data_IF_546165845491
#
_entry.id   IF_546165845491
#
_cell.length_a   1.000
_cell.length_b   1.000
_cell.length_c   1.000
_cell.angle_alpha   90.00
_cell.angle_beta   90.00
_cell.angle_gamma   90.00
#
_symmetry.space_group_name_H-M   'P 1'
#
loop_
_entity.id
_entity.type
_entity.pdbx_description
1 polymer ?
#
# COMPACT_ATOMS: atom_id res chain seq x y z
N UNK A 1 19.58 -28.63 7.86
CA UNK A 1 21.40 -27.97 8.45
C UNK A 1 21.27 -27.03 6.74
N UNK A 2 20.41 -26.42 6.72
CA UNK A 2 20.21 -25.75 5.22
C UNK A 2 19.14 -23.99 5.39
N UNK A 3 19.25 -23.86 6.95
CA UNK A 3 18.16 -22.52 7.44
C UNK A 3 18.82 -21.37 7.71
N UNK A 4 20.83 -21.27 7.80
CA UNK A 4 21.28 -19.99 8.04
C UNK A 4 21.67 -18.93 6.97
N UNK A 5 22.17 -19.64 5.79
CA UNK A 5 22.33 -18.80 4.52
C UNK A 5 21.08 -18.01 4.00
N UNK A 6 19.76 -18.73 3.52
CA UNK A 6 18.58 -18.38 3.11
C UNK A 6 18.11 -17.74 4.69
N UNK A 7 18.11 -17.23 5.40
CA UNK A 7 17.62 -16.60 6.70
C UNK A 7 18.58 -15.21 5.92
N UNK A 8 19.86 -15.65 6.33
CA UNK A 8 20.46 -14.22 6.09
C UNK A 8 20.36 -12.97 4.53
N UNK A 9 20.30 -13.98 3.28
CA UNK A 9 19.50 -13.79 2.36
C UNK A 9 18.10 -12.79 2.64
N UNK A 10 17.28 -13.79 3.11
CA UNK A 10 15.94 -13.21 3.70
C UNK A 10 15.56 -12.08 3.81
N UNK A 11 16.69 -11.80 5.20
CA UNK A 11 17.07 -10.30 6.00
C UNK A 11 17.77 -9.40 4.78
N UNK A 12 18.80 -10.12 4.65
CA UNK A 12 19.47 -8.80 3.68
C UNK A 12 18.75 -8.22 2.57
N UNK A 13 17.74 -8.99 2.26
CA UNK A 13 17.10 -8.93 0.62
C UNK A 13 15.88 -7.52 1.20
N UNK A 14 15.17 -8.08 2.73
CA UNK A 14 14.02 -7.51 3.00
C UNK A 14 14.38 -6.03 3.77
N UNK A 15 15.84 -5.92 4.22
CA UNK A 15 15.92 -4.29 4.43
C UNK A 15 16.93 -3.83 3.27
N UNK A 16 17.27 -4.47 2.23
CA UNK A 16 17.23 -3.78 0.65
C UNK A 16 16.23 -3.43 0.04
N UNK A 17 15.08 -4.08 -0.15
CA UNK A 17 13.37 -3.55 -0.41
C UNK A 17 12.80 -2.63 0.33
N UNK A 18 12.89 -2.80 1.34
CA UNK A 18 12.92 -1.80 2.64
C UNK A 18 13.57 -0.49 2.37
N UNK A 19 14.37 -0.40 1.88
CA UNK A 19 15.12 1.01 1.41
C UNK A 19 15.05 1.56 0.58
N UNK A 20 14.91 0.59 -0.73
CA UNK A 20 14.53 1.07 -1.70
C UNK A 20 12.72 1.71 -2.02
N UNK A 21 11.77 1.35 -1.22
CA UNK A 21 10.82 1.11 -1.08
C UNK A 21 10.50 2.56 -0.88
N UNK A 22 11.57 2.82 0.68
CA UNK A 22 11.26 4.14 1.27
C UNK A 22 11.74 5.28 0.68
N UNK A 23 12.95 5.21 -0.50
CA UNK A 23 13.61 5.98 -1.26
C UNK A 23 12.12 6.22 -2.29
N UNK A 24 11.55 5.34 -2.90
CA UNK A 24 10.76 5.75 -3.88
C UNK A 24 9.90 6.28 -3.25
N UNK A 25 9.14 5.87 -1.83
CA UNK A 25 8.29 7.44 -1.19
C UNK A 25 8.60 8.53 -0.60
N UNK A 26 9.73 8.70 -1.07
CA UNK A 26 10.35 10.30 -1.18
C UNK A 26 10.45 11.35 -1.50
N UNK A 27 10.61 10.43 -3.04
CA UNK A 27 10.79 10.95 -4.24
C UNK A 27 8.78 11.53 -4.72
N UNK A 28 7.97 10.54 -4.46
CA UNK A 28 6.16 10.85 -4.38
C UNK A 28 6.50 12.09 -3.48
N UNK A 29 6.00 13.40 -4.46
CA UNK A 29 5.48 14.48 -4.10
C UNK A 29 3.89 14.33 -3.41
N UNK A 30 4.08 15.01 -2.26
CA UNK A 30 2.83 15.25 -1.16
C UNK A 30 1.83 15.76 -1.78
N UNK A 31 2.29 16.89 -2.74
CA UNK A 31 1.23 17.99 -3.29
C UNK A 31 0.17 17.27 -4.01
N UNK A 32 0.42 15.36 -4.31
CA UNK A 32 -0.78 15.13 -5.60
C UNK A 32 -2.10 14.49 -4.46
N UNK A 33 -1.57 13.05 -3.85
CA UNK A 33 -2.41 12.02 -3.44
C UNK A 33 -1.52 11.40 -2.18
N UNK A 34 -2.09 11.21 -1.28
CA UNK A 34 -1.10 10.69 0.09
C UNK A 34 -0.81 8.90 -0.21
N UNK A 35 0.21 8.53 0.00
CA UNK A 35 0.90 7.27 -0.25
C UNK A 35 -0.57 6.16 -0.62
N UNK A 36 -1.05 6.20 0.94
CA UNK A 36 -1.82 5.57 1.27
C UNK A 36 -3.03 5.40 0.13
N UNK A 37 -3.53 6.53 0.06
CA UNK A 37 -4.64 6.64 -1.10
C UNK A 37 -3.88 6.67 -2.43
N UNK A 38 -3.12 6.54 -2.87
CA UNK A 38 -2.31 6.44 -3.90
C UNK A 38 -2.30 4.33 -3.79
N UNK A 39 -2.09 3.70 -3.16
CA UNK A 39 -2.08 2.43 -2.92
C UNK A 39 -3.63 1.64 -3.27
N UNK A 40 -4.37 2.53 -2.22
CA UNK A 40 -5.53 2.17 -2.29
C UNK A 40 -6.33 2.03 -3.89
N UNK A 41 -5.46 2.90 -4.43
CA UNK A 41 -6.63 3.11 -6.47
C UNK A 41 -5.93 2.49 -7.01
N UNK A 42 -4.55 2.28 -6.78
CA UNK A 42 -3.71 0.86 -7.64
C UNK A 42 -4.44 -0.48 -7.25
N UNK A 43 -4.86 -1.11 -5.60
CA UNK A 43 -5.52 -2.21 -5.89
C UNK A 43 -6.68 -2.17 -6.36
N UNK A 44 -7.42 -1.04 -6.18
CA UNK A 44 -8.78 -1.26 -7.07
C UNK A 44 -8.81 -1.31 -8.83
N UNK A 45 -7.72 -0.66 -9.06
CA UNK A 45 -7.80 -0.50 -10.60
C UNK A 45 -7.27 -2.21 -10.91
N UNK A 46 -5.85 -2.29 -10.17
CA UNK A 46 -5.28 -4.23 -10.71
C UNK A 46 -6.79 -4.95 -10.10
N UNK A 47 -7.34 -5.20 -9.34
CA UNK A 47 -8.58 -6.39 -8.59
C UNK A 47 -9.69 -5.41 -8.37
N UNK A 48 -10.06 -4.94 -9.60
CA UNK A 48 -11.15 -4.02 -9.22
C UNK A 48 -12.13 -3.62 -8.11
N UNK A 49 -13.65 -3.70 -8.57
CA UNK A 49 -13.97 -3.36 -7.02
C UNK A 49 -14.49 -4.16 -5.88
N UNK A 50 -14.08 -3.97 -4.84
CA UNK A 50 -14.57 -5.04 -3.70
C UNK A 50 -15.14 -4.17 -2.16
N UNK A 51 -15.02 -4.69 -1.61
CA UNK A 51 -15.57 -4.07 -0.10
C UNK A 51 -14.47 -3.36 0.99
N UNK A 52 -15.03 -2.38 1.48
CA UNK A 52 -13.73 -1.74 2.37
C UNK A 52 -13.06 -3.32 3.22
N UNK A 53 -13.86 -4.00 3.94
CA UNK A 53 -12.98 -4.93 4.12
C UNK A 53 -12.41 -5.60 3.81
N UNK A 54 -12.28 -6.30 2.54
CA UNK A 54 -11.48 -7.02 1.31
C UNK A 54 -10.09 -6.09 0.93
N UNK A 55 -10.80 -4.63 0.70
CA UNK A 55 -9.62 -3.72 0.87
C UNK A 55 -8.85 -3.51 1.95
N UNK A 56 -9.34 -3.33 3.02
CA UNK A 56 -8.66 -3.03 4.44
C UNK A 56 -7.20 -4.47 4.88
N UNK A 57 -7.97 -5.49 3.87
CA UNK A 57 -7.05 -7.08 4.14
C UNK A 57 -6.36 -7.03 2.91
N UNK A 58 -5.96 -6.56 2.08
CA UNK A 58 -5.43 -6.44 0.71
C UNK A 58 -4.14 -5.15 1.47
N UNK A 59 -4.68 -4.10 1.36
CA UNK A 59 -3.38 -2.78 1.60
C UNK A 59 -2.90 -3.14 3.34
N UNK A 60 -3.64 -4.58 4.25
CA UNK A 60 -2.89 -4.86 5.32
C UNK A 60 -3.41 -3.43 6.39
N UNK A 61 -4.55 -2.48 6.28
CA UNK A 61 -4.44 -1.30 7.15
C UNK A 61 -5.89 -1.92 7.91
N UNK A 62 -5.81 -1.08 8.76
CA UNK A 62 -7.20 -1.39 9.94
C UNK A 62 -8.74 -0.83 9.13
N UNK A 63 -9.62 -1.39 8.89
CA UNK A 63 -10.57 -0.72 8.28
C UNK A 63 -10.94 0.64 8.54
N UNK A 64 -11.02 1.23 9.79
CA UNK A 64 -11.18 2.83 9.81
C UNK A 64 -10.20 3.58 9.06
N UNK A 65 -9.06 3.67 9.00
CA UNK A 65 -8.56 4.11 8.12
C UNK A 65 -8.60 3.98 6.71
N UNK A 66 -8.72 2.58 6.35
CA UNK A 66 -9.41 2.07 4.58
C UNK A 66 -10.48 3.59 4.07
N UNK A 67 -11.89 3.61 5.36
CA UNK A 67 -13.35 3.81 5.20
C UNK A 67 -12.54 5.57 5.10
N UNK A 68 -11.64 5.85 5.79
CA UNK A 68 -11.26 7.61 5.60
C UNK A 68 -10.48 7.65 4.63
N UNK A 69 -9.67 7.16 3.86
CA UNK A 69 -8.71 7.27 2.92
C UNK A 69 -9.92 7.13 1.36
N UNK A 70 -10.74 6.23 1.45
CA UNK A 70 -11.69 6.13 1.11
C UNK A 70 -12.58 7.00 0.60
N UNK A 71 -12.94 7.20 1.64
CA UNK A 71 -13.93 8.48 1.48
C UNK A 71 -13.44 10.27 1.02
N UNK A 72 -11.58 10.34 1.38
CA UNK A 72 -11.25 11.29 0.40
C UNK A 72 -11.39 11.11 -0.91
N UNK A 73 -11.05 9.86 -1.10
CA UNK A 73 -10.90 9.45 -2.53
C UNK A 73 -12.30 9.57 -3.77
N UNK A 74 -13.59 9.29 -2.77
CA UNK A 74 -14.81 9.80 -3.18
C UNK A 74 -14.93 11.33 -3.42
N UNK A 75 -14.20 12.26 -2.27
CA UNK A 75 -14.49 13.07 -2.41
C UNK A 75 -13.56 14.20 -3.25
N UNK A 76 -12.73 13.49 -3.20
CA UNK A 76 -11.76 13.74 -4.79
C UNK A 76 -11.86 13.16 -6.29
N UNK A 77 -13.30 12.41 -6.43
CA UNK A 77 -13.74 12.10 -7.45
C UNK A 77 -12.74 11.04 -8.14
N UNK A 78 -11.82 10.36 -7.45
CA UNK A 78 -10.79 9.31 -7.55
C UNK A 78 -11.53 8.06 -8.30
N UNK A 79 -12.29 7.77 -7.09
CA UNK A 79 -13.44 6.53 -6.73
C UNK A 79 -14.88 7.19 -6.48
N UNK A 80 -15.47 5.43 -6.98
CA UNK A 80 -17.44 6.23 -6.51
C UNK A 80 -17.57 5.04 -5.96
N UNK A 81 -18.48 5.00 -5.00
CA UNK A 81 -19.30 3.91 -4.03
C UNK A 81 -20.17 2.83 -4.45
#
# INVERSE_FOLDING_TARGET
MSDLPDSQLARDLSVSAMRLNRRLRLRHSSDRLPVAQLSILTTLLREGPMTTGELASRERIKPPSVSRSSHQLVEAGLIVR
#
